data_IF_835690717579
#
_entry.id   IF_835690717579
#
_cell.length_a   1.000
_cell.length_b   1.000
_cell.length_c   1.000
_cell.angle_alpha   90.00
_cell.angle_beta   90.00
_cell.angle_gamma   90.00
#
_symmetry.space_group_name_H-M   'P 1'
#
loop_
_entity.id
_entity.type
_entity.pdbx_description
1 polymer ?
#
# COMPACT_ATOMS: atom_id res chain seq x y z
N UNK A 1 5.20 -26.47 4.02
CA UNK A 1 4.67 -26.22 5.21
C UNK A 1 2.82 -26.55 5.24
N UNK A 2 2.19 -26.62 6.01
CA UNK A 2 1.17 -27.14 6.03
C UNK A 2 0.38 -25.94 6.48
N UNK A 3 -0.04 -25.33 5.56
CA UNK A 3 -0.85 -24.13 5.83
C UNK A 3 -2.70 -24.31 6.37
N UNK A 4 -2.58 -23.60 7.60
CA UNK A 4 -3.59 -23.50 8.33
C UNK A 4 -4.98 -22.70 6.86
N UNK A 5 -5.84 -22.78 7.27
CA UNK A 5 -7.31 -22.15 6.29
C UNK A 5 -7.17 -20.56 6.26
N UNK A 6 -6.74 -19.85 7.45
CA UNK A 6 -6.31 -18.63 7.27
C UNK A 6 -5.42 -18.19 7.05
N UNK A 7 -4.24 -18.60 7.12
CA UNK A 7 -2.78 -18.55 5.93
C UNK A 7 -2.78 -18.45 4.85
N UNK A 8 -3.49 -19.57 4.20
CA UNK A 8 -4.10 -19.54 2.71
C UNK A 8 -4.71 -18.47 2.33
N UNK A 9 -5.87 -18.27 3.18
CA UNK A 9 -6.80 -17.02 2.87
C UNK A 9 -5.88 -15.82 2.45
N UNK A 10 -4.69 -15.31 3.46
CA UNK A 10 -4.32 -14.27 3.70
C UNK A 10 -2.81 -14.46 2.40
N UNK A 11 -1.99 -15.55 1.78
CA UNK A 11 -1.89 -15.92 0.93
C UNK A 11 -2.44 -15.48 -0.41
N UNK A 12 -3.50 -15.88 -0.56
CA UNK A 12 -4.40 -15.34 -2.18
C UNK A 12 -4.85 -13.49 -1.75
N UNK A 13 -5.11 -13.15 -0.91
CA UNK A 13 -5.37 -11.66 -0.66
C UNK A 13 -4.33 -10.75 -1.04
N UNK A 14 -2.89 -11.53 -0.97
CA UNK A 14 -1.63 -10.62 -0.80
C UNK A 14 -1.14 -11.41 -2.38
N UNK A 15 -1.44 -12.36 -3.24
CA UNK A 15 -1.49 -12.38 -4.67
C UNK A 15 -2.09 -11.90 -5.36
N UNK A 16 -3.61 -11.49 -4.85
CA UNK A 16 -4.84 -11.48 -5.58
C UNK A 16 -4.37 -10.11 -6.72
N UNK A 17 -3.77 -8.80 -6.48
CA UNK A 17 -3.18 -7.81 -7.73
C UNK A 17 -2.83 -8.54 -8.99
N UNK A 18 -1.93 -9.62 -8.62
CA UNK A 18 -0.68 -10.33 -9.06
C UNK A 18 -1.26 -11.66 -9.81
N UNK A 19 -1.85 -11.96 -11.07
CA UNK A 19 -2.66 -13.17 -11.42
C UNK A 19 -1.82 -14.48 -11.61
N UNK A 20 -0.90 -13.85 -12.08
CA UNK A 20 0.29 -14.43 -12.39
C UNK A 20 0.90 -15.56 -11.47
N UNK A 21 1.17 -15.29 -10.51
CA UNK A 21 1.37 -15.32 -8.81
C UNK A 21 0.65 -16.45 -8.43
N UNK A 22 0.38 -17.86 -8.65
CA UNK A 22 0.04 -18.75 -7.89
C UNK A 22 0.73 -18.99 -6.29
N UNK A 23 0.28 -18.75 -5.55
CA UNK A 23 0.53 -19.05 -4.02
C UNK A 23 0.80 -20.63 -3.81
N UNK A 24 -0.06 -21.60 -4.42
CA UNK A 24 0.50 -22.76 -3.97
C UNK A 24 1.57 -23.51 -4.97
N UNK A 25 1.80 -22.81 -6.02
CA UNK A 25 3.47 -23.21 -6.78
C UNK A 25 4.66 -21.86 -6.85
N UNK A 26 4.35 -21.28 -5.36
CA UNK A 26 5.25 -20.47 -4.99
C UNK A 26 6.35 -21.39 -3.60
N UNK A 27 7.79 -20.76 -3.87
CA UNK A 27 8.49 -21.92 -2.93
C UNK A 27 8.13 -21.30 -1.51
N UNK A 28 8.18 -22.44 -0.51
CA UNK A 28 7.86 -22.41 0.41
C UNK A 28 8.04 -20.77 1.49
N UNK A 29 9.58 -20.69 1.37
CA UNK A 29 10.05 -19.66 1.98
C UNK A 29 9.47 -18.31 1.23
N UNK A 30 8.77 -18.17 0.29
CA UNK A 30 7.79 -16.77 -0.28
C UNK A 30 7.07 -17.20 0.27
N UNK A 31 6.10 -18.17 0.93
CA UNK A 31 4.85 -18.68 1.49
C UNK A 31 5.32 -17.67 2.77
N UNK A 32 5.95 -18.69 3.88
CA UNK A 32 6.41 -17.94 4.98
C UNK A 32 6.58 -16.62 4.96
N UNK A 33 7.65 -15.75 4.50
CA UNK A 33 7.64 -14.26 4.13
C UNK A 33 6.39 -13.40 4.13
N UNK A 34 5.39 -13.95 3.20
CA UNK A 34 3.96 -13.70 2.99
C UNK A 34 2.83 -13.36 4.09
N UNK A 35 3.33 -14.31 5.40
CA UNK A 35 2.34 -14.16 6.27
C UNK A 35 3.37 -13.40 7.59
N UNK A 36 4.15 -12.79 6.85
CA UNK A 36 4.91 -11.45 7.76
C UNK A 36 3.52 -10.41 7.37
N UNK A 37 3.42 -9.40 8.41
CA UNK A 37 2.81 -8.42 8.23
C UNK A 37 3.55 -7.66 7.22
N UNK A 38 4.95 -7.07 7.62
CA UNK A 38 5.69 -6.19 6.70
C UNK A 38 6.11 -6.41 5.23
N UNK A 39 5.05 -7.44 5.01
CA UNK A 39 5.24 -7.64 3.75
C UNK A 39 4.22 -7.54 3.09
N UNK A 40 3.79 -6.66 2.04
CA UNK A 40 3.08 -5.58 1.27
C UNK A 40 2.22 -6.89 0.22
N UNK A 41 3.05 -7.54 -0.85
CA UNK A 41 2.94 -8.37 -1.45
C UNK A 41 4.14 -9.18 -2.67
N UNK A 42 3.87 -9.86 -3.14
CA UNK A 42 4.57 -10.86 -3.75
C UNK A 42 4.50 -9.86 -5.28
N UNK A 43 5.68 -10.07 -6.03
CA UNK A 43 5.73 -8.82 -7.63
C UNK A 43 6.78 -9.72 -8.30
N UNK A 44 6.87 -9.94 -9.69
CA UNK A 44 7.75 -10.09 -9.96
C UNK A 44 8.99 -10.86 -9.96
N UNK A 45 8.53 -11.88 -8.75
CA UNK A 45 9.65 -13.27 -8.00
C UNK A 45 10.29 -12.21 -7.17
N UNK A 46 9.84 -10.94 -6.31
CA UNK A 46 10.09 -10.42 -5.59
C UNK A 46 9.30 -9.93 -4.39
N UNK A 47 9.67 -9.84 -3.04
CA UNK A 47 8.45 -9.94 -2.06
C UNK A 47 8.95 -8.12 -2.04
N UNK A 48 7.74 -7.30 -2.01
CA UNK A 48 7.68 -5.83 -1.67
C UNK A 48 7.22 -5.99 -0.48
N UNK A 49 7.90 -5.03 0.42
CA UNK A 49 8.19 -4.82 2.06
C UNK A 49 7.10 -3.15 2.09
N UNK A 50 6.17 -3.33 3.16
CA UNK A 50 5.55 -2.05 3.84
C UNK A 50 6.15 -1.27 4.08
N UNK A 51 6.19 -0.02 4.25
CA UNK A 51 6.67 1.46 4.42
C UNK A 51 6.97 1.32 5.85
N UNK A 52 6.48 0.82 6.87
CA UNK A 52 6.69 0.38 8.09
C UNK A 52 7.70 -0.56 8.49
N UNK A 53 7.97 -1.49 7.74
CA UNK A 53 9.24 -2.17 7.78
C UNK A 53 10.23 -1.82 7.33
N UNK A 54 10.05 -0.33 6.57
CA UNK A 54 11.48 -0.11 6.23
C UNK A 54 12.08 0.51 7.78
N UNK A 55 11.00 1.46 7.97
CA UNK A 55 10.69 2.02 9.25
C UNK A 55 11.43 1.63 10.81
N UNK A 56 10.97 0.41 11.04
CA UNK A 56 11.52 -0.62 12.18
C UNK A 56 12.87 -1.33 11.41
N UNK A 57 12.78 -1.79 10.47
CA UNK A 57 14.30 -2.18 9.73
C UNK A 57 15.28 -0.97 10.36
N UNK A 58 15.22 0.40 10.08
CA UNK A 58 16.24 1.28 9.85
C UNK A 58 16.30 1.66 11.76
N UNK A 59 15.29 1.35 12.38
CA UNK A 59 15.08 1.87 13.84
C UNK A 59 16.13 0.64 14.28
N UNK A 60 16.49 -0.52 13.72
CA UNK A 60 17.09 -1.76 14.39
C UNK A 60 18.89 -1.22 14.08
N UNK A 61 18.87 -0.85 12.49
CA UNK A 61 19.94 -0.48 12.10
C UNK A 61 20.56 0.72 13.11
N UNK A 62 20.08 1.47 13.52
CA UNK A 62 20.46 2.55 14.30
C UNK A 62 20.83 2.15 15.40
N UNK A 63 20.34 1.22 16.22
CA UNK A 63 20.52 0.47 17.39
C UNK A 63 21.74 -0.38 17.60
N UNK A 64 22.48 -0.23 15.96
CA UNK A 64 23.86 -0.93 15.82
C UNK A 64 24.13 -2.34 15.12
N UNK A 65 22.65 -2.50 15.17
CA UNK A 65 22.46 -4.55 14.32
C UNK A 65 22.99 -4.13 12.84
N UNK A 66 23.43 -5.11 12.67
CA UNK A 66 23.60 -5.41 11.01
C UNK A 66 22.61 -5.84 10.46
N UNK A 67 22.17 -4.96 8.86
CA UNK A 67 21.27 -5.30 8.31
C UNK A 67 20.67 -6.89 8.29
N UNK A 68 21.59 -7.89 8.68
CA UNK A 68 20.94 -9.39 8.32
C UNK A 68 20.71 -9.65 9.71
N UNK A 69 21.02 -8.92 10.98
CA UNK A 69 20.42 -9.07 12.05
C UNK A 69 18.58 -8.00 12.74
N UNK A 70 18.73 -7.27 11.92
CA UNK A 70 17.86 -6.15 12.06
C UNK A 70 16.67 -7.07 11.04
N UNK A 71 17.03 -7.25 10.11
CA UNK A 71 16.11 -7.85 9.05
C UNK A 71 15.36 -9.72 10.06
N UNK A 72 16.36 -10.53 10.48
CA UNK A 72 16.22 -11.49 11.30
C UNK A 72 15.28 -11.30 12.30
N UNK A 73 15.58 -10.02 13.11
CA UNK A 73 14.52 -9.09 14.29
C UNK A 73 13.52 -9.16 13.99
N UNK A 74 13.26 -8.76 12.58
CA UNK A 74 11.77 -8.19 12.53
C UNK A 74 10.94 -9.38 11.93
N UNK A 75 10.89 -11.15 12.26
CA UNK A 75 10.52 -12.30 12.35
C UNK A 75 11.39 -12.91 10.59
N UNK A 76 11.98 -12.08 9.61
CA UNK A 76 12.38 -13.33 8.83
C UNK A 76 13.36 -14.03 8.60
N UNK A 77 13.08 -15.58 8.20
CA UNK A 77 14.22 -16.33 7.65
C UNK A 77 15.08 -16.21 6.98
N UNK A 78 16.08 -15.67 7.37
CA UNK A 78 17.25 -15.23 6.76
C UNK A 78 17.81 -16.45 6.18
N UNK A 79 17.98 -17.64 6.74
CA UNK A 79 18.38 -18.84 6.05
C UNK A 79 17.94 -19.55 5.21
N UNK A 80 16.82 -19.17 4.74
CA UNK A 80 15.61 -19.75 3.67
C UNK A 80 15.48 -18.42 2.69
N UNK A 81 15.89 -16.82 2.77
CA UNK A 81 15.48 -16.19 1.96
C UNK A 81 16.93 -15.13 1.80
N UNK A 82 17.79 -15.86 2.12
CA UNK A 82 19.42 -15.51 1.67
C UNK A 82 19.69 -14.23 2.00
N UNK A 83 21.01 -13.86 2.74
CA UNK A 83 21.57 -12.40 3.58
C UNK A 83 21.49 -11.35 2.31
N UNK A 84 21.49 -11.79 1.08
CA UNK A 84 21.78 -10.42 -0.09
C UNK A 84 20.31 -9.74 -0.04
N UNK A 85 19.55 -10.55 0.30
CA UNK A 85 18.39 -9.85 0.06
C UNK A 85 17.62 -8.93 1.68
N UNK A 86 18.58 -9.46 2.50
CA UNK A 86 18.52 -8.81 3.90
C UNK A 86 19.59 -7.24 3.82
N UNK A 87 20.63 -7.80 3.24
CA UNK A 87 21.50 -6.76 2.95
C UNK A 87 20.86 -5.80 1.64
N UNK A 88 20.28 -6.07 1.19
CA UNK A 88 19.64 -5.12 -0.33
C UNK A 88 18.35 -4.22 0.85
N UNK A 89 17.69 -4.90 1.55
CA UNK A 89 16.45 -4.14 2.45
C UNK A 89 17.18 -3.16 2.89
N UNK A 90 18.08 -3.58 4.21
CA UNK A 90 18.83 -2.60 4.74
C UNK A 90 19.19 -1.42 4.31
N UNK A 91 20.35 -1.03 2.92
CA UNK A 91 21.04 -0.59 2.16
C UNK A 91 19.87 0.38 1.87
N UNK A 92 18.79 -0.41 0.96
CA UNK A 92 17.59 0.58 0.92
C UNK A 92 16.67 1.25 2.19
N UNK A 93 16.93 1.18 3.35
CA UNK A 93 16.18 1.58 4.66
C UNK A 93 17.30 2.94 4.96
N UNK A 94 17.93 2.41 4.79
CA UNK A 94 19.16 3.25 4.95
C UNK A 94 18.88 5.02 3.98
N UNK A 95 19.22 4.27 2.59
CA UNK A 95 19.04 5.37 1.72
C UNK A 95 17.98 6.10 1.12
N UNK A 96 17.08 5.35 1.83
CA UNK A 96 15.65 6.01 2.25
C UNK A 96 15.49 7.10 3.33
N UNK A 97 15.97 6.66 4.83
CA UNK A 97 16.41 7.96 5.33
C UNK A 97 17.43 8.78 5.25
N UNK A 98 18.59 8.73 4.83
CA UNK A 98 19.27 10.06 3.06
C UNK A 98 18.27 10.48 2.89
N UNK A 99 17.59 10.41 1.71
CA UNK A 99 16.75 10.85 1.07
C UNK A 99 15.94 11.87 1.53
N UNK A 100 15.30 11.67 3.19
CA UNK A 100 14.36 11.98 3.76
C UNK A 100 13.01 11.15 3.53
N UNK A 101 13.16 10.31 2.79
CA UNK A 101 12.17 9.37 2.55
C UNK A 101 11.52 8.70 3.33
N UNK A 102 12.08 8.28 4.32
CA UNK A 102 12.12 7.04 5.27
C UNK A 102 10.54 7.61 6.35
N UNK A 103 10.54 8.65 6.51
CA UNK A 103 9.19 9.06 7.49
C UNK A 103 8.45 10.09 6.96
N UNK A 104 8.75 9.91 5.24
CA UNK A 104 7.97 11.12 4.89
C UNK A 104 6.54 10.08 4.74
N UNK A 105 4.97 10.86 4.81
CA UNK A 105 3.53 10.02 4.96
C UNK A 105 3.81 9.86 3.32
N UNK A 106 2.62 8.71 3.08
CA UNK A 106 2.30 8.36 1.71
C UNK A 106 1.22 9.02 1.34
N UNK A 107 0.77 9.03 0.50
CA UNK A 107 -0.53 9.12 -0.42
C UNK A 107 -1.53 8.31 0.05
N UNK A 108 -1.49 7.21 0.40
CA UNK A 108 -2.17 6.57 0.88
C UNK A 108 -2.55 6.37 2.23
N UNK A 109 -1.78 6.43 3.23
CA UNK A 109 -1.84 7.11 4.76
C UNK A 109 -3.14 7.80 5.23
N UNK A 110 -3.45 8.91 4.14
CA UNK A 110 -4.70 9.95 4.03
C UNK A 110 -5.71 9.55 3.19
N UNK A 111 -6.75 8.79 3.20
CA UNK A 111 -7.96 9.01 2.17
C UNK A 111 -8.64 10.09 1.85
N UNK A 112 -8.09 11.15 2.02
CA UNK A 112 -8.50 12.30 1.60
C UNK A 112 -10.12 12.53 1.80
N UNK A 113 -10.97 11.98 2.36
CA UNK A 113 -11.95 11.89 2.76
C UNK A 113 -12.46 13.02 3.66
N UNK A 114 -11.61 13.21 5.07
CA UNK A 114 -11.61 14.43 5.65
C UNK A 114 -11.80 15.62 5.35
N UNK A 115 -12.58 16.78 5.76
CA UNK A 115 -12.42 18.46 5.44
C UNK A 115 -10.97 18.95 5.45
N UNK A 116 -10.53 19.53 4.96
CA UNK A 116 -9.08 20.63 4.96
C UNK A 116 -9.36 21.38 6.49
N UNK A 117 -10.22 21.84 6.60
CA UNK A 117 -10.38 22.36 8.19
C UNK A 117 -10.53 21.40 9.45
N UNK A 118 -10.30 20.02 9.15
CA UNK A 118 -10.10 19.40 10.23
C UNK A 118 -9.58 18.62 10.18
N UNK A 119 -7.84 18.71 9.02
CA UNK A 119 -6.76 18.41 8.93
C UNK A 119 -6.12 19.24 9.13
N UNK A 120 -6.28 20.38 9.65
CA UNK A 120 -5.12 21.60 9.88
C UNK A 120 -3.59 21.26 10.73
N UNK A 121 -4.23 20.16 11.73
CA UNK A 121 -3.47 20.48 12.79
C UNK A 121 -2.32 19.35 12.41
N UNK A 122 -1.91 19.01 11.01
CA UNK A 122 -0.83 18.00 10.56
C UNK A 122 0.04 18.80 10.47
N UNK A 123 0.10 19.77 10.00
CA UNK A 123 0.90 21.45 9.53
C UNK A 123 1.97 21.15 10.85
N UNK A 124 1.11 21.06 11.96
CA UNK A 124 2.07 21.05 13.19
C UNK A 124 2.60 19.78 13.39
N UNK A 125 2.53 18.65 12.82
CA UNK A 125 2.96 17.34 13.16
C UNK A 125 4.15 16.79 12.17
N UNK A 126 3.71 17.50 10.65
CA UNK A 126 4.93 17.57 10.47
C UNK A 126 4.21 18.46 8.24
N UNK A 127 5.35 18.76 7.51
CA UNK A 127 4.45 19.33 6.38
C UNK A 127 4.72 18.26 5.63
N UNK A 128 5.32 17.14 5.13
CA UNK A 128 5.73 16.00 5.05
C UNK A 128 3.83 15.59 5.08
N UNK A 129 3.34 15.07 6.01
CA UNK A 129 2.19 14.55 6.20
C UNK A 129 1.02 15.44 5.63
N UNK A 130 1.12 16.55 6.32
CA UNK A 130 0.21 17.56 5.28
C UNK A 130 -0.33 17.50 3.94
N UNK A 131 1.35 17.59 3.15
CA UNK A 131 1.30 17.58 1.73
C UNK A 131 0.82 15.98 1.14
N UNK A 132 0.82 15.02 2.20
CA UNK A 132 0.29 13.50 1.98
C UNK A 132 -1.03 13.39 1.77
N UNK A 133 -1.87 14.49 3.25
CA UNK A 133 -3.44 14.45 3.22
C UNK A 133 -3.66 15.14 1.74
N UNK A 134 -2.94 16.66 1.47
CA UNK A 134 -3.32 17.05 0.20
C UNK A 134 -3.73 16.52 -1.09
N UNK A 135 -2.25 15.62 -1.12
CA UNK A 135 -2.65 14.86 -2.51
C UNK A 135 -3.47 13.89 -2.48
N UNK A 136 -3.44 13.03 -1.13
CA UNK A 136 -4.82 11.79 -0.90
C UNK A 136 -6.36 12.81 -1.09
N UNK A 137 -6.29 13.94 -0.67
CA UNK A 137 -7.71 15.03 -0.97
C UNK A 137 -8.04 15.34 -2.43
N UNK A 138 -6.84 15.05 -3.34
CA UNK A 138 -6.84 15.71 -4.28
C UNK A 138 -7.78 14.47 -5.25
N UNK A 139 -6.94 13.02 -4.89
CA UNK A 139 -7.47 12.33 -5.35
C UNK A 139 -8.80 11.72 -5.02
N UNK A 140 -9.41 11.54 -3.96
CA UNK A 140 -10.41 11.76 -3.19
C UNK A 140 -11.35 12.38 -4.16
N UNK A 141 -11.37 13.71 -4.11
CA UNK A 141 -11.82 14.52 -4.63
C UNK A 141 -12.74 14.59 -6.51
N UNK A 142 -11.47 13.83 -6.94
CA UNK A 142 -11.32 13.79 -8.50
C UNK A 142 -11.97 11.97 -8.70
N UNK A 143 -12.14 11.25 -7.59
CA UNK A 143 -12.92 9.82 -7.85
C UNK A 143 -14.62 10.61 -7.34
N UNK A 144 -14.70 11.30 -6.43
CA UNK A 144 -16.19 12.01 -6.47
C UNK A 144 -16.72 12.94 -7.03
N UNK A 145 -15.95 13.34 -7.88
CA UNK A 145 -16.23 14.11 -9.23
C UNK A 145 -16.68 13.36 -10.18
N UNK A 146 -16.24 11.87 -10.51
CA UNK A 146 -16.41 11.42 -11.51
C UNK A 146 -17.91 10.58 -10.92
N UNK A 147 -18.16 9.95 -10.08
CA UNK A 147 -19.28 9.83 -9.52
C UNK A 147 -20.49 10.52 -9.64
N UNK A 148 -20.29 12.15 -9.09
CA UNK A 148 -20.96 12.89 -9.59
C UNK A 148 -21.09 13.27 -11.27
N UNK A 149 -20.54 13.12 -12.09
CA UNK A 149 -20.90 13.60 -13.46
C UNK A 149 -21.42 12.45 -13.70
N UNK A 150 -21.12 10.79 -13.41
CA UNK A 150 -22.11 9.60 -13.79
C UNK A 150 -23.06 10.03 -13.41
N UNK A 151 -24.35 10.31 -12.41
CA UNK A 151 -25.24 10.56 -11.53
C UNK A 151 -25.63 11.87 -12.92
N UNK A 152 -25.03 12.53 -12.66
CA UNK A 152 -25.62 13.58 -13.49
C UNK A 152 -25.82 13.21 -14.94
N UNK A 153 -25.32 12.29 -15.57
CA UNK A 153 -25.20 12.04 -17.15
C UNK A 153 -26.76 11.17 -16.94
N UNK A 154 -26.56 9.85 -15.92
CA UNK A 154 -27.76 9.33 -16.15
C UNK A 154 -29.20 10.00 -15.78
N UNK A 155 -29.35 11.09 -14.94
CA UNK A 155 -30.30 11.49 -14.79
C UNK A 155 -30.66 12.24 -16.18
N UNK A 156 -29.95 12.61 -16.70
CA UNK A 156 -30.28 13.66 -18.40
C UNK A 156 -30.75 12.77 -19.05
N UNK A 157 -29.86 11.73 -19.27
CA UNK A 157 -30.27 10.33 -20.30
C UNK A 157 -31.83 9.75 -19.90
N UNK A 158 -31.80 9.58 -18.55
CA UNK A 158 -33.56 9.27 -18.48
C UNK A 158 -34.76 9.67 -18.39
N UNK A 159 -34.65 11.46 -18.09
CA UNK A 159 -35.09 12.44 -18.82
C UNK A 159 -35.59 12.16 -20.27
N UNK A 160 -34.01 12.69 -20.73
CA UNK A 160 -34.48 12.87 -22.02
C UNK A 160 -35.54 11.24 -22.78
N UNK A 161 -35.00 10.39 -21.92
CA UNK A 161 -35.99 9.40 -22.96
C UNK A 161 -37.05 9.60 -22.33
N UNK A 162 -37.56 9.42 -21.08
CA UNK A 162 -39.27 9.95 -20.84
C UNK A 162 -39.64 11.02 -21.88
N UNK A 163 -38.81 12.48 -22.19
CA UNK A 163 -39.59 13.58 -22.70
C UNK A 163 -39.55 12.87 -24.36
N UNK A 164 -38.81 12.08 -24.76
CA UNK A 164 -38.98 11.13 -26.18
C UNK A 164 -40.28 10.63 -25.96
N UNK A 165 -40.07 9.56 -25.04
CA UNK A 165 -41.55 8.87 -24.93
C UNK A 165 -42.69 9.68 -25.50
N UNK A 166 -43.20 10.81 -24.08
CA UNK A 166 -43.91 11.48 -24.11
C UNK A 166 -44.08 12.60 -25.14
N UNK A 167 -43.24 12.26 -26.54
CA UNK A 167 -43.35 13.80 -27.70
C UNK A 167 -43.36 14.49 -27.44
N UNK A 168 -42.54 14.73 -26.45
CA UNK A 168 -42.34 16.61 -26.15
C UNK A 168 -41.01 16.71 -26.95
N UNK A 169 -40.06 15.48 -27.38
CA UNK A 169 -38.65 15.85 -28.14
C UNK A 169 -38.69 14.63 -29.20
N UNK A 170 -38.26 14.96 -29.91
CA UNK A 170 -37.65 13.74 -31.20
C UNK A 170 -36.17 13.20 -30.79
#
# INVERSE_FOLDING_TARGET
MKLTGKQKKKLEEKCAFHPEVDPEHMEEKFQEALLNDYVDHFSGGRLVYTHEFYQDLYKQIQKGKTYVQAYKGLGFNVKALGEDRANAAGKRAVQMAKDGNLYKAQIGDYPGTVPVDKMQYLKEEGMDKYLAYLEGRCLYLEAALDVEKEKKRSFYQEKYSELKKAGKIR
#
